data_IF_621631614472
#
_entry.id   IF_621631614472
#
_cell.length_a   1.000
_cell.length_b   1.000
_cell.length_c   1.000
_cell.angle_alpha   90.00
_cell.angle_beta   90.00
_cell.angle_gamma   90.00
#
_symmetry.space_group_name_H-M   'P 1'
#
loop_
_entity.id
_entity.type
_entity.pdbx_description
1 polymer ?
#
# COMPACT_ATOMS: atom_id res chain seq x y z
N UNK A 1 -28.32 -2.29 53.53
CA UNK A 1 -27.28 -1.31 52.61
C UNK A 1 -26.39 -1.67 51.76
N UNK A 2 -26.74 -2.11 50.65
CA UNK A 2 -25.88 -3.01 49.26
C UNK A 2 -25.28 -1.77 48.81
N UNK A 3 -23.64 -1.47 48.67
CA UNK A 3 -22.71 -0.36 48.13
C UNK A 3 -22.81 -0.43 46.80
N UNK A 4 -22.82 0.59 45.52
CA UNK A 4 -22.88 0.24 44.66
C UNK A 4 -21.55 0.03 44.27
N UNK A 5 -21.48 -1.13 43.73
CA UNK A 5 -20.00 -1.39 43.24
C UNK A 5 -20.11 -1.40 42.01
N UNK A 6 -20.99 -0.62 41.28
CA UNK A 6 -21.51 -1.32 39.66
C UNK A 6 -20.76 0.26 38.60
N UNK A 7 -20.29 1.46 39.26
CA UNK A 7 -19.78 2.50 38.82
C UNK A 7 -18.40 2.52 38.23
N UNK A 8 -17.62 2.02 38.65
CA UNK A 8 -16.06 2.08 38.54
C UNK A 8 -15.86 0.94 37.28
N UNK A 9 -16.57 -0.09 37.29
CA UNK A 9 -15.97 -1.33 36.24
C UNK A 9 -16.60 -0.51 35.06
N UNK A 10 -17.77 -0.09 34.93
CA UNK A 10 -18.21 0.43 33.88
C UNK A 10 -17.33 1.64 33.15
N UNK A 11 -17.30 2.47 34.14
CA UNK A 11 -16.11 3.85 33.66
C UNK A 11 -15.31 3.50 33.10
N UNK A 12 -14.09 2.16 33.58
CA UNK A 12 -12.81 1.53 33.02
C UNK A 12 -13.04 0.82 31.90
N UNK A 13 -14.31 0.50 31.54
CA UNK A 13 -14.59 -0.40 29.96
C UNK A 13 -14.64 0.90 29.17
N UNK A 14 -15.39 2.21 29.75
CA UNK A 14 -15.80 3.10 28.46
C UNK A 14 -14.22 4.20 28.24
N UNK A 15 -13.28 3.93 29.58
CA UNK A 15 -12.36 4.44 29.22
C UNK A 15 -11.12 3.41 27.93
N UNK A 16 -10.77 2.28 28.54
CA UNK A 16 -10.73 1.41 27.32
C UNK A 16 -11.38 1.39 26.22
N UNK A 17 -12.30 1.24 25.78
CA UNK A 17 -13.31 0.92 24.68
C UNK A 17 -12.57 2.48 24.28
N UNK A 18 -12.71 3.56 24.84
CA UNK A 18 -12.29 4.99 23.67
C UNK A 18 -10.98 4.97 23.44
N UNK A 19 -9.80 4.59 24.42
CA UNK A 19 -9.04 4.51 23.95
C UNK A 19 -8.06 3.59 22.38
N UNK A 20 -9.33 2.43 22.36
CA UNK A 20 -9.55 1.34 21.65
C UNK A 20 -9.89 1.95 19.97
N UNK A 21 -11.02 3.69 19.98
CA UNK A 21 -11.33 4.09 19.13
C UNK A 21 -10.33 5.00 18.63
N UNK A 22 -9.44 5.42 19.57
CA UNK A 22 -8.69 6.45 19.29
C UNK A 22 -7.27 5.88 18.33
N UNK A 23 -6.92 4.56 19.07
CA UNK A 23 -6.24 3.93 18.20
C UNK A 23 -6.26 3.08 16.81
N UNK A 24 -7.39 3.08 16.78
CA UNK A 24 -8.18 2.30 15.71
C UNK A 24 -8.54 4.14 14.30
N UNK A 25 -8.65 4.75 14.88
CA UNK A 25 -8.74 6.52 14.08
C UNK A 25 -7.52 6.68 13.87
N UNK A 26 -6.43 6.56 14.29
CA UNK A 26 -5.10 6.54 14.33
C UNK A 26 -4.82 5.18 12.83
N UNK A 27 -4.94 4.04 13.18
CA UNK A 27 -4.56 3.00 12.34
C UNK A 27 -5.63 3.12 11.08
N UNK A 28 -6.40 4.00 10.75
CA UNK A 28 -6.69 4.31 9.39
C UNK A 28 -6.12 5.48 8.81
N UNK A 29 -5.57 6.21 9.89
CA UNK A 29 -4.52 7.67 9.04
C UNK A 29 -3.30 6.98 8.58
N UNK A 30 -2.75 5.95 9.39
CA UNK A 30 -0.91 5.45 9.21
C UNK A 30 -1.87 4.87 7.93
N UNK A 31 -2.54 4.12 8.04
CA UNK A 31 -3.03 2.74 6.89
C UNK A 31 -2.17 1.74 7.55
N UNK A 32 -2.79 1.09 9.06
CA UNK A 32 -2.08 0.06 9.85
C UNK A 32 -2.92 -0.87 10.18
N UNK A 33 -3.54 -1.71 9.58
CA UNK A 33 -4.42 -2.89 9.66
C UNK A 33 -4.54 -3.53 10.94
N UNK A 34 -3.27 -4.23 11.32
CA UNK A 34 -3.28 -5.10 12.00
C UNK A 34 -3.07 -4.06 13.58
N UNK A 35 -2.84 -3.25 13.81
CA UNK A 35 -3.46 -2.39 15.14
C UNK A 35 -4.62 -1.81 14.81
N UNK A 36 -5.30 -1.80 14.19
CA UNK A 36 -6.90 -1.43 13.45
C UNK A 36 -7.58 -2.95 14.22
N UNK A 37 -6.97 -3.68 13.51
CA UNK A 37 -7.67 -5.19 14.00
C UNK A 37 -7.91 -5.32 15.66
N UNK A 38 -6.49 -4.71 16.43
CA UNK A 38 -6.20 -5.02 17.51
C UNK A 38 -6.86 -4.41 18.37
N UNK A 39 -6.89 -2.98 17.96
CA UNK A 39 -8.08 -2.00 18.67
C UNK A 39 -9.10 -2.43 18.52
N UNK A 40 -10.03 -2.99 17.77
CA UNK A 40 -11.14 -3.10 17.08
C UNK A 40 -11.43 -4.56 18.47
N UNK A 41 -10.69 -5.18 18.42
CA UNK A 41 -10.61 -7.16 19.15
C UNK A 41 -10.67 -6.21 21.11
N UNK A 42 -9.85 -5.43 21.09
CA UNK A 42 -10.40 -4.63 22.93
C UNK A 42 -11.48 -3.55 22.72
N UNK A 43 -11.42 -2.89 21.90
CA UNK A 43 -12.82 -2.18 21.88
C UNK A 43 -14.55 -2.60 21.99
N UNK A 44 -14.61 -3.50 21.17
CA UNK A 44 -15.68 -3.98 20.91
C UNK A 44 -16.24 -5.08 22.26
N UNK A 45 -15.48 -5.66 23.33
CA UNK A 45 -15.91 -6.44 24.31
C UNK A 45 -15.90 -5.34 25.61
N UNK A 46 -14.93 -4.28 25.61
CA UNK A 46 -15.00 -2.80 26.64
C UNK A 46 -16.12 -2.25 26.54
N UNK A 47 -16.80 -2.03 25.36
CA UNK A 47 -17.85 -1.41 25.28
C UNK A 47 -19.20 -2.36 25.40
N UNK A 48 -19.12 -3.21 25.01
CA UNK A 48 -20.40 -4.16 25.24
C UNK A 48 -20.51 -4.46 26.52
N UNK A 49 -20.01 -4.68 27.62
CA UNK A 49 -19.61 -4.77 28.65
C UNK A 49 -20.26 -3.51 29.84
N UNK A 50 -19.91 -2.31 29.08
CA UNK A 50 -20.95 -0.77 30.05
C UNK A 50 -22.06 -0.76 29.45
N UNK A 51 -22.70 -2.17 28.69
CA UNK A 51 -24.04 -1.80 27.84
C UNK A 51 -25.11 -2.51 29.13
N UNK A 52 -26.33 -2.27 29.01
CA UNK A 52 -27.46 -2.95 29.63
C UNK A 52 -27.64 -4.31 29.16
N UNK A 53 -27.61 -4.46 27.76
CA UNK A 53 -28.05 -5.96 26.67
C UNK A 53 -26.54 -6.59 25.92
N UNK A 54 -25.61 -6.49 26.97
CA UNK A 54 -24.23 -7.19 26.29
C UNK A 54 -24.40 -7.79 25.53
N UNK A 55 -24.83 -9.05 25.22
CA UNK A 55 -24.71 -9.83 24.19
C UNK A 55 -24.84 -9.19 23.17
N UNK A 56 -26.11 -8.70 23.02
CA UNK A 56 -27.15 -8.03 21.84
C UNK A 56 -25.63 -6.60 21.06
N UNK A 57 -25.44 -6.10 22.18
CA UNK A 57 -24.40 -5.24 21.99
C UNK A 57 -22.71 -5.49 21.54
N UNK A 58 -22.21 -6.47 21.85
CA UNK A 58 -21.22 -7.39 21.23
C UNK A 58 -21.28 -7.61 20.20
N UNK A 59 -22.60 -8.12 19.49
CA UNK A 59 -23.20 -9.08 18.42
C UNK A 59 -23.15 -7.68 17.27
N UNK A 60 -23.93 -6.70 17.64
CA UNK A 60 -23.96 -5.30 16.49
C UNK A 60 -22.50 -4.42 16.58
N UNK A 61 -21.65 -4.40 17.39
CA UNK A 61 -20.25 -3.89 17.40
C UNK A 61 -18.96 -4.92 17.04
N UNK A 62 -19.41 -6.42 17.29
CA UNK A 62 -18.30 -7.01 16.20
C UNK A 62 -18.63 -6.94 14.87
N UNK A 63 -19.97 -7.30 14.54
CA UNK A 63 -20.66 -7.02 12.89
C UNK A 63 -20.29 -5.63 11.97
N UNK A 64 -20.27 -4.42 12.66
CA UNK A 64 -19.83 -3.23 12.74
C UNK A 64 -18.81 -3.18 12.09
N UNK A 65 -17.66 -3.48 13.26
CA UNK A 65 -16.68 -3.34 13.41
C UNK A 65 -15.75 -4.11 12.33
N UNK A 66 -16.25 -5.60 12.05
CA UNK A 66 -15.65 -6.25 11.02
C UNK A 66 -15.76 -5.74 9.42
N UNK A 67 -17.47 -5.02 8.85
CA UNK A 67 -17.50 -4.45 8.09
C UNK A 67 -17.01 -3.09 8.08
N UNK A 68 -16.44 -2.53 8.82
CA UNK A 68 -15.44 -1.21 8.50
C UNK A 68 -14.51 -1.50 8.15
N UNK A 69 -13.67 -2.58 9.18
CA UNK A 69 -11.95 -3.31 8.82
C UNK A 69 -11.97 -3.56 7.44
N UNK A 70 -13.41 -4.30 7.20
CA UNK A 70 -13.05 -4.72 5.57
C UNK A 70 -13.22 -3.95 4.69
N UNK A 71 -14.31 -2.76 4.91
CA UNK A 71 -14.30 -1.94 3.93
C UNK A 71 -12.74 -1.02 3.84
N UNK A 72 -11.96 -0.14 4.81
CA UNK A 72 -10.87 0.13 5.18
C UNK A 72 -10.05 -0.76 4.65
N UNK A 73 -9.69 -1.86 5.45
CA UNK A 73 -8.45 -2.49 4.75
C UNK A 73 -8.66 -3.78 3.61
N UNK A 74 -9.66 -4.81 3.45
CA UNK A 74 -9.96 -5.55 2.85
C UNK A 74 -10.42 -5.00 1.38
N UNK A 75 -10.60 -3.99 1.09
CA UNK A 75 -10.81 -3.36 -0.36
C UNK A 75 -9.91 -2.48 -0.85
N UNK A 76 -9.42 -3.00 -2.14
CA UNK A 76 -8.99 -1.66 -3.20
C UNK A 76 -9.84 -0.02 -3.06
N UNK A 77 -10.61 -0.03 -3.23
CA UNK A 77 -11.57 1.13 -2.74
C UNK A 77 -10.95 1.81 -1.84
N UNK A 78 -10.88 1.13 -0.54
CA UNK A 78 -10.65 1.32 0.79
C UNK A 78 -9.03 1.64 0.69
N UNK A 79 -8.45 1.13 0.21
CA UNK A 79 -6.86 1.28 0.43
C UNK A 79 -6.55 2.68 -0.36
N UNK A 80 -7.41 2.91 -1.47
CA UNK A 80 -7.34 3.91 -1.98
C UNK A 80 -7.77 5.05 -1.51
N UNK A 81 -8.82 4.91 -1.07
CA UNK A 81 -9.37 6.23 -0.10
C UNK A 81 -8.20 6.62 0.86
N UNK A 82 -7.86 5.84 2.01
CA UNK A 82 -7.08 5.90 2.66
C UNK A 82 -5.88 6.16 2.50
N UNK A 83 -5.33 6.32 1.46
CA UNK A 83 -4.02 6.40 1.05
C UNK A 83 -3.89 7.86 -0.28
N UNK A 84 -5.17 8.03 -0.69
CA UNK A 84 -5.10 9.06 -1.67
C UNK A 84 -4.36 10.08 -1.58
N UNK A 85 -3.79 10.94 -0.60
CA UNK A 85 -2.97 11.94 -0.61
C UNK A 85 -1.42 11.27 -0.65
N UNK A 86 -1.67 10.34 -0.25
CA UNK A 86 -0.09 9.59 -0.01
C UNK A 86 0.45 9.31 -1.95
N UNK A 87 -0.06 9.03 -2.55
CA UNK A 87 -0.23 8.04 -3.79
C UNK A 87 -0.64 9.72 -4.77
N UNK A 88 -1.13 10.31 -4.69
CA UNK A 88 -1.30 12.06 -5.34
C UNK A 88 0.40 12.60 -5.08
N UNK A 89 1.08 12.63 -3.57
CA UNK A 89 2.00 13.00 -3.51
C UNK A 89 3.70 12.92 -4.29
N UNK A 90 3.09 10.80 -4.57
CA UNK A 90 3.86 9.85 -5.09
C UNK A 90 3.87 10.70 -6.81
N UNK A 91 2.68 10.42 -7.27
CA UNK A 91 2.80 10.95 -8.58
C UNK A 91 3.64 12.40 -8.69
N UNK A 92 3.56 13.31 -7.62
CA UNK A 92 3.52 14.37 -8.35
C UNK A 92 5.39 14.38 -8.06
N UNK A 93 5.53 13.64 -7.05
CA UNK A 93 7.01 13.28 -6.78
C UNK A 93 7.53 12.77 -8.36
N UNK A 94 6.98 12.06 -8.56
CA UNK A 94 7.66 10.78 -9.90
C UNK A 94 7.57 12.12 -11.00
N UNK A 95 6.46 12.71 -11.22
CA UNK A 95 5.84 13.93 -12.28
C UNK A 95 7.29 14.67 -12.43
N UNK A 96 7.81 14.88 -11.33
CA UNK A 96 9.10 16.28 -11.36
C UNK A 96 10.63 15.49 -11.46
N UNK A 97 10.16 14.29 -11.83
CA UNK A 97 11.43 13.34 -12.71
C UNK A 97 11.32 13.01 -13.73
N UNK A 98 11.28 14.05 -14.67
CA UNK A 98 10.68 13.33 -15.90
C UNK A 98 11.35 11.86 -16.64
N UNK A 99 12.69 11.68 -16.16
CA UNK A 99 13.84 10.91 -17.15
C UNK A 99 13.57 9.90 -16.12
N UNK A 100 12.79 9.54 -15.13
CA UNK A 100 12.43 8.36 -14.70
C UNK A 100 11.41 7.74 -15.03
N UNK A 101 11.44 7.25 -16.56
CA UNK A 101 10.21 6.42 -16.34
C UNK A 101 9.83 5.61 -16.23
N UNK A 102 10.60 3.98 -16.00
CA UNK A 102 9.85 3.19 -15.07
C UNK A 102 10.59 2.75 -13.73
N UNK A 103 10.36 2.26 -13.15
CA UNK A 103 11.03 1.85 -11.44
C UNK A 103 10.04 0.25 -11.20
N UNK A 104 10.90 -0.37 -11.27
CA UNK A 104 10.59 -1.85 -10.30
C UNK A 104 11.86 -2.36 -9.49
N UNK A 105 11.20 -2.56 -8.41
CA UNK A 105 11.88 -2.46 -7.20
C UNK A 105 12.97 -4.05 -6.83
N UNK A 106 12.09 -5.19 -7.58
CA UNK A 106 13.04 -6.07 -7.27
C UNK A 106 12.74 -6.80 -5.50
N UNK A 107 12.91 -8.01 -5.25
CA UNK A 107 13.11 -8.40 -4.02
C UNK A 107 14.73 -8.59 -3.97
N UNK A 108 15.33 -7.74 -2.98
CA UNK A 108 16.31 -7.36 -1.95
C UNK A 108 17.09 -8.45 -1.49
N UNK A 109 16.13 -9.89 -1.46
CA UNK A 109 16.93 -11.04 -0.91
C UNK A 109 16.40 -12.11 -1.79
N UNK A 110 16.85 -12.78 -2.47
CA UNK A 110 16.83 -14.09 -3.53
C UNK A 110 16.11 -15.10 -2.56
N UNK A 111 14.93 -15.69 -3.11
CA UNK A 111 15.11 -16.76 -2.12
C UNK A 111 16.00 -18.00 -2.06
N UNK A 112 16.01 -18.74 -0.62
CA UNK A 112 17.27 -19.62 -0.63
C UNK A 112 17.58 -20.85 -1.87
N UNK A 113 16.11 -20.92 -2.90
CA UNK A 113 16.09 -22.12 -3.89
C UNK A 113 15.65 -21.72 -4.90
N UNK A 114 16.22 -20.60 -5.31
CA UNK A 114 15.56 -19.89 -6.53
C UNK A 114 15.91 -20.43 -8.16
N UNK A 115 15.22 -21.21 -8.69
CA UNK A 115 15.30 -21.37 -9.71
C UNK A 115 15.16 -20.87 -10.85
N UNK A 116 15.47 -20.87 -11.98
CA UNK A 116 15.60 -19.69 -13.02
C UNK A 116 14.16 -18.69 -13.31
N UNK A 117 13.52 -19.36 -12.64
CA UNK A 117 12.20 -18.60 -12.75
C UNK A 117 11.93 -17.27 -11.49
N UNK A 118 12.76 -17.74 -10.24
CA UNK A 118 12.82 -16.71 -9.30
C UNK A 118 13.53 -15.39 -9.27
N UNK A 119 14.50 -15.65 -10.38
CA UNK A 119 15.30 -14.83 -10.30
C UNK A 119 15.17 -13.41 -11.34
N UNK A 120 13.77 -13.07 -11.86
CA UNK A 120 13.39 -12.05 -12.23
C UNK A 120 12.50 -11.11 -11.33
N UNK A 121 12.03 -12.06 -10.30
CA UNK A 121 11.42 -11.55 -9.34
C UNK A 121 12.80 -10.69 -8.60
N UNK A 122 13.66 -11.10 -8.23
CA UNK A 122 15.17 -10.20 -7.46
C UNK A 122 16.02 -9.21 -8.11
N UNK A 123 14.95 -8.65 -9.31
CA UNK A 123 15.78 -7.96 -10.03
C UNK A 123 15.41 -6.56 -10.10
N UNK A 124 16.18 -5.43 -9.53
CA UNK A 124 15.75 -4.10 -9.75
C UNK A 124 15.78 -3.30 -10.99
N UNK A 125 14.50 -2.82 -11.31
CA UNK A 125 14.85 -2.37 -12.56
C UNK A 125 14.71 -1.06 -12.73
N UNK A 126 15.25 0.33 -13.55
CA UNK A 126 15.01 1.67 -13.76
C UNK A 126 14.68 1.76 -15.07
N UNK A 127 14.35 2.22 -15.79
CA UNK A 127 13.86 2.71 -17.48
C UNK A 127 13.88 1.19 -18.31
N UNK A 128 13.55 -0.06 -17.36
CA UNK A 128 14.04 -1.31 -18.06
C UNK A 128 15.04 -1.90 -18.05
N UNK A 129 16.01 -0.90 -17.32
CA UNK A 129 17.45 -1.29 -17.40
C UNK A 129 17.48 -2.29 -15.91
N UNK A 130 18.27 -3.16 -16.18
CA UNK A 130 18.84 -3.68 -14.67
C UNK A 130 19.93 -2.88 -13.66
N UNK A 131 19.63 -2.34 -12.62
CA UNK A 131 20.22 -2.00 -12.02
C UNK A 131 20.96 -2.63 -10.40
N UNK A 132 21.81 -2.45 -9.80
CA UNK A 132 22.56 -3.07 -8.77
C UNK A 132 22.82 -1.95 -7.78
N UNK A 133 22.74 -1.69 -6.59
CA UNK A 133 23.28 -1.00 -5.32
C UNK A 133 24.66 -1.77 -4.65
N UNK A 134 25.17 -3.09 -5.45
CA UNK A 134 26.47 -3.55 -5.34
C UNK A 134 26.93 -3.08 -6.72
N UNK A 135 28.72 -2.76 -6.71
CA UNK A 135 29.58 -3.32 -7.54
C UNK A 135 29.74 -4.47 -8.24
N UNK A 136 29.27 -4.29 -9.41
CA UNK A 136 29.23 -5.82 -10.26
C UNK A 136 30.34 -6.42 -9.55
N UNK A 137 30.44 -7.71 -9.02
CA UNK A 137 31.56 -8.69 -8.65
C UNK A 137 31.24 -9.72 -9.22
N UNK A 138 32.31 -9.98 -10.75
CA UNK A 138 32.13 -11.52 -11.42
C UNK A 138 31.37 -11.24 -12.42
N UNK A 139 31.79 -12.43 -13.86
CA UNK A 139 30.85 -12.38 -15.07
C UNK A 139 29.29 -13.01 -14.55
N UNK A 140 29.07 -12.86 -13.68
CA UNK A 140 27.05 -13.08 -13.60
C UNK A 140 26.53 -11.53 -13.60
N UNK A 141 27.27 -10.49 -13.29
CA UNK A 141 26.64 -9.37 -13.15
C UNK A 141 26.92 -8.18 -14.15
N UNK A 142 27.68 -9.08 -15.51
CA UNK A 142 27.99 -7.68 -16.28
C UNK A 142 26.97 -6.97 -17.05
N UNK A 143 26.05 -7.48 -16.57
CA UNK A 143 24.49 -6.70 -17.49
C UNK A 143 24.02 -5.68 -16.66
N UNK A 144 24.68 -5.43 -15.41
CA UNK A 144 24.26 -4.39 -14.57
C UNK A 144 24.72 -3.26 -13.95
N UNK A 145 23.75 -1.88 -14.10
CA UNK A 145 24.66 -0.98 -14.09
C UNK A 145 24.96 -0.74 -12.69
N UNK A 146 25.69 0.15 -12.26
CA UNK A 146 25.37 0.47 -10.58
C UNK A 146 24.43 1.40 -10.22
N UNK A 147 23.38 1.24 -10.01
CA UNK A 147 22.28 2.27 -9.47
C UNK A 147 22.56 3.86 -9.71
N UNK A 148 23.44 4.05 -8.80
CA UNK A 148 23.84 5.51 -8.46
C UNK A 148 24.61 6.01 -9.36
N UNK A 149 25.39 5.29 -10.42
CA UNK A 149 25.93 6.02 -11.67
C UNK A 149 24.82 6.33 -12.54
N UNK A 150 23.96 4.97 -13.02
CA UNK A 150 22.88 5.27 -13.90
C UNK A 150 21.65 6.30 -13.61
N UNK A 151 21.72 6.51 -12.55
CA UNK A 151 20.51 7.35 -11.74
C UNK A 151 21.39 8.99 -12.25
N UNK A 152 22.56 9.07 -11.85
CA UNK A 152 23.50 10.52 -12.13
C UNK A 152 23.06 10.59 -13.69
N UNK A 153 23.34 9.71 -14.53
CA UNK A 153 23.39 9.76 -16.10
C UNK A 153 22.12 10.31 -16.42
N UNK A 154 20.95 10.14 -15.72
CA UNK A 154 18.92 10.20 -15.64
C UNK A 154 19.31 11.71 -15.32
N UNK A 155 20.14 12.45 -14.83
CA UNK A 155 20.10 13.78 -13.60
C UNK A 155 19.27 13.50 -12.64
N UNK A 156 18.73 12.42 -11.90
CA UNK A 156 17.86 12.21 -10.95
C UNK A 156 18.38 12.22 -9.91
N UNK A 157 18.31 13.18 -8.67
CA UNK A 157 19.02 13.19 -7.51
C UNK A 157 18.98 11.65 -6.85
N UNK A 158 19.98 11.08 -6.48
CA UNK A 158 20.18 9.70 -5.71
C UNK A 158 18.92 9.96 -3.97
N UNK A 159 19.24 10.46 -3.42
CA UNK A 159 18.11 10.85 -2.30
C UNK A 159 16.82 11.40 -2.66
N UNK A 160 16.15 12.05 -3.66
CA UNK A 160 15.15 11.68 -4.30
C UNK A 160 14.46 10.46 -4.54
N UNK A 161 15.64 9.63 -5.43
CA UNK A 161 15.00 8.40 -6.06
C UNK A 161 14.95 7.60 -4.84
N UNK A 162 15.71 7.30 -3.51
CA UNK A 162 15.52 6.88 -2.14
C UNK A 162 14.18 7.24 -1.39
N UNK A 163 13.65 8.29 -1.48
CA UNK A 163 12.41 8.85 -1.09
C UNK A 163 11.47 8.38 -1.74
N UNK A 164 11.25 8.00 -3.01
CA UNK A 164 10.58 7.69 -3.95
C UNK A 164 10.14 5.92 -3.61
N UNK A 165 11.56 5.49 -3.39
CA UNK A 165 11.46 3.99 -3.10
C UNK A 165 10.89 3.62 -1.72
N UNK A 166 11.51 4.28 -0.61
CA UNK A 166 10.56 4.44 0.64
C UNK A 166 9.28 4.30 0.81
N UNK A 167 8.78 5.74 -0.04
CA UNK A 167 7.42 5.68 -0.21
C UNK A 167 6.62 4.83 -0.75
N UNK A 168 7.21 4.34 -2.14
CA UNK A 168 6.59 3.11 -2.98
C UNK A 168 6.45 1.79 -1.66
N UNK A 169 7.20 1.74 -0.99
CA UNK A 169 7.62 0.85 0.09
C UNK A 169 6.48 0.79 1.36
N UNK A 170 6.20 2.11 1.82
CA UNK A 170 5.21 2.08 2.84
C UNK A 170 3.74 1.97 2.10
N UNK A 171 3.77 2.49 1.19
CA UNK A 171 2.20 1.73 -0.19
C UNK A 171 2.16 0.85 -0.17
N UNK A 172 3.31 -0.37 -0.30
CA UNK A 172 3.60 -1.75 -0.28
C UNK A 172 3.32 -1.99 -1.96
N UNK A 173 3.76 -0.87 -2.50
CA UNK A 173 3.64 -0.63 -4.47
C UNK A 173 5.12 -1.79 -4.55
N UNK A 174 5.09 -2.01 -5.95
CA UNK A 174 6.13 -2.64 -6.27
C UNK A 174 7.10 -1.90 -7.61
N UNK A 175 6.16 -1.12 -8.00
CA UNK A 175 7.09 -0.06 -8.54
C UNK A 175 6.27 0.92 -9.39
N UNK A 176 6.27 1.90 -10.71
CA UNK A 176 5.44 2.61 -11.40
C UNK A 176 6.01 2.62 -12.92
N UNK A 177 5.13 2.94 -13.79
CA UNK A 177 5.17 3.27 -14.98
C UNK A 177 4.62 4.37 -15.36
N UNK A 178 5.40 4.98 -16.50
CA UNK A 178 4.97 6.15 -17.01
C UNK A 178 4.14 5.83 -18.69
N UNK A 179 2.99 6.23 -18.85
CA UNK A 179 2.18 5.53 -20.37
C UNK A 179 2.56 6.98 -21.29
N UNK A 180 2.64 6.33 -22.35
CA UNK A 180 2.58 7.31 -23.65
C UNK A 180 2.36 9.00 -23.22
N UNK A 181 0.41 8.59 -22.87
CA UNK A 181 -0.43 9.86 -23.00
C UNK A 181 0.18 10.49 -21.64
N UNK A 182 1.01 10.54 -21.02
CA UNK A 182 1.47 11.19 -19.71
C UNK A 182 0.93 10.47 -18.29
N UNK A 183 0.16 9.71 -18.71
CA UNK A 183 -0.10 8.61 -17.12
C UNK A 183 1.01 8.29 -16.74
N UNK A 184 0.30 7.96 -15.36
CA UNK A 184 1.70 7.80 -14.32
C UNK A 184 0.71 6.30 -13.58
N UNK A 185 1.15 4.94 -14.02
CA UNK A 185 0.56 3.73 -13.42
C UNK A 185 1.62 3.11 -11.87
N UNK A 186 1.02 3.55 -10.78
CA UNK A 186 1.85 2.81 -9.60
C UNK A 186 1.02 1.39 -9.62
N UNK A 187 2.35 0.54 -9.64
CA UNK A 187 2.03 -0.93 -9.83
C UNK A 187 2.24 -1.75 -8.45
N UNK A 188 1.12 -2.51 -8.16
CA UNK A 188 0.80 -3.30 -7.31
C UNK A 188 2.14 -4.80 -7.24
N UNK A 189 2.30 -4.89 -6.59
CA UNK A 189 3.07 -6.56 -6.61
C UNK A 189 2.50 -7.51 -7.65
N UNK A 190 3.42 -8.04 -8.70
CA UNK A 190 2.65 -9.11 -9.11
C UNK A 190 2.91 -10.50 -8.04
N UNK A 191 1.47 -11.17 -8.29
CA UNK A 191 1.61 -12.18 -7.56
C UNK A 191 2.19 -13.05 -8.54
N UNK A 192 3.07 -13.99 -8.21
CA UNK A 192 3.87 -14.97 -8.64
C UNK A 192 3.71 -15.41 -10.27
N UNK A 193 4.10 -15.33 -11.15
CA UNK A 193 4.29 -16.25 -12.66
C UNK A 193 3.30 -15.62 -13.36
N UNK A 194 2.54 -14.70 -13.33
CA UNK A 194 1.17 -13.61 -14.06
C UNK A 194 2.07 -13.28 -14.92
N UNK A 195 1.47 -12.35 -16.15
CA UNK A 195 2.04 -11.83 -17.43
C UNK A 195 1.61 -9.99 -16.89
N UNK A 196 0.34 -10.26 -16.08
CA UNK A 196 -0.33 -8.96 -16.30
C UNK A 196 -0.43 -8.67 -14.54
N UNK A 197 0.17 -7.27 -14.51
CA UNK A 197 -0.25 -6.82 -13.18
C UNK A 197 -1.62 -5.88 -12.98
N UNK A 198 -1.64 -5.71 -11.84
CA UNK A 198 -3.00 -4.11 -11.26
C UNK A 198 -1.94 -2.95 -10.85
N UNK A 199 -2.77 -2.15 -11.24
CA UNK A 199 -2.14 -0.90 -10.79
C UNK A 199 -3.00 0.21 -10.54
N UNK A 200 -2.64 1.39 -9.76
CA UNK A 200 -2.88 2.56 -9.76
C UNK A 200 -2.78 3.56 -10.64
N UNK A 201 -3.33 4.12 -11.47
CA UNK A 201 -3.25 5.06 -12.59
C UNK A 201 -3.76 6.39 -12.27
N UNK A 202 -2.74 7.31 -12.28
CA UNK A 202 -3.25 8.65 -12.61
C UNK A 202 -3.44 9.18 -13.86
N UNK A 203 -4.27 9.69 -14.48
CA UNK A 203 -4.33 10.18 -15.96
C UNK A 203 -4.77 12.10 -15.83
N UNK A 204 -4.09 12.87 -16.10
CA UNK A 204 -4.46 14.23 -16.17
C UNK A 204 -5.29 14.88 -16.85
N UNK A 205 -5.80 13.67 -17.64
CA UNK A 205 -7.07 14.36 -18.59
C UNK A 205 -7.95 13.43 -18.31
N UNK A 206 -7.91 12.81 -17.08
CA UNK A 206 -9.36 12.08 -16.83
C UNK A 206 -9.94 11.38 -17.62
N UNK A 207 -9.29 11.01 -18.75
CA UNK A 207 -9.79 9.39 -19.67
C UNK A 207 -9.29 8.56 -19.10
N UNK A 208 -10.21 7.42 -19.18
CA UNK A 208 -10.40 5.92 -18.74
C UNK A 208 -8.97 5.66 -19.33
N UNK A 209 -7.74 4.86 -18.85
CA UNK A 209 -6.73 4.12 -19.42
C UNK A 209 -7.24 3.52 -20.75
N UNK A 210 -6.56 3.24 -21.91
CA UNK A 210 -6.93 2.18 -22.51
C UNK A 210 -6.58 1.26 -21.65
N UNK A 211 -7.31 0.60 -21.20
CA UNK A 211 -7.60 -0.21 -20.20
C UNK A 211 -6.99 -2.23 -21.32
N UNK A 212 -7.03 -3.16 -20.74
CA UNK A 212 -7.18 -4.33 -20.75
C UNK A 212 -8.60 -4.79 -21.20
N UNK A 213 -9.63 -4.51 -20.16
CA UNK A 213 -10.55 -4.79 -20.35
C UNK A 213 -11.44 -5.52 -19.33
N UNK A 214 -10.22 -5.75 -18.23
CA UNK A 214 -10.59 -6.10 -17.48
C UNK A 214 -11.64 -6.25 -16.63
N UNK A 215 -12.20 -7.26 -15.38
CA UNK A 215 -13.69 -6.76 -14.73
C UNK A 215 -13.29 -6.20 -13.31
N UNK A 216 -11.87 -6.01 -13.24
CA UNK A 216 -11.39 -5.33 -12.26
C UNK A 216 -11.00 -3.54 -12.24
N UNK A 217 -11.33 -3.30 -13.47
CA UNK A 217 -11.35 -1.82 -13.80
C UNK A 217 -11.74 -1.22 -13.60
N UNK A 218 -11.71 -0.37 -12.83
CA UNK A 218 -12.71 0.51 -12.59
C UNK A 218 -12.21 2.11 -12.24
N UNK A 219 -13.21 3.07 -12.27
CA UNK A 219 -12.86 4.74 -11.83
C UNK A 219 -12.61 4.65 -10.33
N UNK A 220 -11.45 4.91 -9.90
CA UNK A 220 -11.69 5.18 -8.33
C UNK A 220 -12.09 6.69 -7.94
N UNK A 221 -11.58 7.91 -8.22
CA UNK A 221 -11.50 9.45 -8.80
C UNK A 221 -11.64 9.77 -9.41
N UNK A 222 -11.79 11.22 -10.03
CA UNK A 222 -11.43 11.80 -10.60
C UNK A 222 -9.77 11.83 -10.83
N UNK A 223 -9.30 11.39 -12.12
CA UNK A 223 -8.04 11.55 -12.79
C UNK A 223 -7.08 10.12 -12.09
N UNK A 224 -8.42 8.91 -11.55
CA UNK A 224 -7.15 7.83 -10.55
C UNK A 224 -8.53 6.96 -11.29
N UNK A 225 -7.97 5.55 -11.67
CA UNK A 225 -8.07 4.49 -12.15
C UNK A 225 -7.56 3.31 -11.51
N UNK A 226 -8.18 2.02 -11.41
CA UNK A 226 -7.56 0.74 -11.03
C UNK A 226 -7.76 -0.03 -12.19
N UNK A 227 -6.32 -0.33 -13.07
CA UNK A 227 -6.61 -1.27 -13.79
C UNK A 227 -5.76 -2.61 -14.07
N UNK A 228 -6.26 -3.21 -14.99
CA UNK A 228 -5.21 -4.59 -15.04
C UNK A 228 -4.20 -4.49 -16.48
N UNK A 229 -3.30 -3.95 -16.28
CA UNK A 229 -1.87 -3.92 -17.18
C UNK A 229 -0.88 -5.04 -16.88
N UNK A 230 -0.73 -5.76 -18.49
CA UNK A 230 0.03 -6.57 -19.18
C UNK A 230 1.01 -6.11 -20.47
#
# INVERSE_FOLDING_TARGET
MIAPRSDGTRRAALIVGGCGVVVFGWALVAYAPAPGIAAAVVAVPAFARAAKRRVAAFLALAVFSAAVIWAAFGTTTGYFVLNRSRLDAVVAEIAAMPTLVSFERGRDDPPAEAERTAWWESTRLVNGQRVTLYRPQGSRDTDSLREIDFLRELGVPYARYRALCGALERLGLAGFTRGPGGEIGLDEPIPGGTPWGTSFVYRPDDAFPPGSGAESDRRLAPNWFFVTRG
#
